data_IF_695318878096
#
_entry.id   IF_695318878096
#
_cell.length_a   1.000
_cell.length_b   1.000
_cell.length_c   1.000
_cell.angle_alpha   90.00
_cell.angle_beta   90.00
_cell.angle_gamma   90.00
#
_symmetry.space_group_name_H-M   'P 1'
#
loop_
_entity.id
_entity.type
_entity.pdbx_description
1 polymer ?
#
# COMPACT_ATOMS: atom_id res chain seq x y z
N UNK A 1 -8.76 10.95 -17.92
CA UNK A 1 -7.35 10.73 -16.81
C UNK A 1 -7.55 11.73 -15.94
N UNK A 2 -7.94 11.57 -14.53
CA UNK A 2 -7.33 12.51 -13.36
C UNK A 2 -5.99 13.03 -13.54
N UNK A 3 -5.50 13.78 -14.12
CA UNK A 3 -4.14 14.66 -14.05
C UNK A 3 -3.44 14.41 -12.65
N UNK A 4 -3.99 13.37 -11.55
CA UNK A 4 -3.46 13.54 -10.32
C UNK A 4 -3.46 12.54 -9.68
N UNK A 5 -2.95 12.18 -8.07
CA UNK A 5 -3.58 11.12 -7.46
C UNK A 5 -5.18 10.39 -6.68
N UNK A 6 -5.47 9.83 -6.86
CA UNK A 6 -6.46 9.47 -6.97
C UNK A 6 -6.95 10.06 -5.02
N UNK A 7 -8.45 10.92 -5.31
CA UNK A 7 -8.40 11.01 -3.95
C UNK A 7 -8.86 9.90 -2.90
N UNK A 8 -9.78 8.89 -3.19
CA UNK A 8 -10.33 7.90 -2.40
C UNK A 8 -8.39 7.31 -1.82
N UNK A 9 -7.91 7.06 -2.61
CA UNK A 9 -6.58 6.44 -2.04
C UNK A 9 -5.91 7.37 -1.55
N UNK A 10 -5.80 8.50 -1.90
CA UNK A 10 -4.90 9.74 -0.93
C UNK A 10 -5.28 9.31 0.37
N UNK A 11 -6.76 9.05 0.47
CA UNK A 11 -7.62 9.09 2.15
C UNK A 11 -7.47 8.05 2.79
N UNK A 12 -6.58 6.90 2.34
CA UNK A 12 -5.79 5.58 3.15
C UNK A 12 -4.58 5.60 3.80
N UNK A 13 -3.85 6.20 2.81
CA UNK A 13 -2.23 6.62 2.81
C UNK A 13 -1.87 7.30 3.73
N UNK A 14 -2.39 8.16 4.94
CA UNK A 14 -2.27 8.65 5.81
C UNK A 14 -1.95 8.04 7.45
N UNK A 15 -2.24 6.86 7.09
CA UNK A 15 -2.22 6.42 8.35
C UNK A 15 -0.69 5.20 7.76
N UNK A 16 -0.43 5.42 6.77
CA UNK A 16 1.23 4.62 6.36
C UNK A 16 2.23 5.62 6.85
N UNK A 17 3.21 5.03 7.35
CA UNK A 17 4.86 5.70 7.34
C UNK A 17 5.11 6.56 6.55
N UNK A 18 5.06 7.90 6.96
CA UNK A 18 5.63 8.30 5.23
C UNK A 18 6.58 8.17 4.48
N UNK A 19 7.87 7.13 4.87
CA UNK A 19 8.22 6.86 3.93
C UNK A 19 8.01 5.75 3.15
N UNK A 20 6.98 5.07 3.48
CA UNK A 20 5.98 3.82 2.81
C UNK A 20 6.26 4.23 1.26
N UNK A 21 6.80 2.98 0.54
CA UNK A 21 7.10 2.86 -0.74
C UNK A 21 5.34 3.01 -1.34
N UNK A 22 4.63 2.34 -0.83
CA UNK A 22 2.97 2.12 -1.44
C UNK A 22 2.59 3.91 -1.53
N UNK A 23 2.86 4.29 -0.32
CA UNK A 23 2.43 5.72 0.17
C UNK A 23 2.83 6.64 -1.15
N UNK A 24 4.45 6.62 -1.57
CA UNK A 24 4.29 7.00 -2.62
C UNK A 24 4.17 7.03 -3.33
N UNK A 25 3.75 6.00 -4.03
CA UNK A 25 3.02 5.79 -5.16
C UNK A 25 1.88 6.16 -5.69
N UNK A 26 1.02 6.03 -4.38
CA UNK A 26 -0.01 6.73 -4.58
C UNK A 26 -0.02 8.31 -4.20
N UNK A 27 1.03 8.68 -4.09
CA UNK A 27 1.26 10.79 -4.03
C UNK A 27 1.38 10.67 -5.42
N UNK A 28 1.74 9.63 -5.71
CA UNK A 28 2.69 10.30 -6.96
C UNK A 28 1.75 10.26 -8.41
N UNK A 29 0.52 9.34 -7.77
CA UNK A 29 -0.27 9.32 -8.88
C UNK A 29 0.07 7.85 -9.70
N UNK A 30 1.09 6.87 -9.34
CA UNK A 30 1.06 5.83 -9.92
C UNK A 30 0.19 4.93 -10.56
N UNK A 31 0.18 3.87 -11.49
CA UNK A 31 -0.91 3.26 -11.55
C UNK A 31 -1.32 2.07 -10.85
N UNK A 32 -2.55 2.53 -10.50
CA UNK A 32 -3.67 1.36 -9.74
C UNK A 32 -2.68 0.07 -9.63
N UNK A 33 -2.81 -0.63 -10.78
CA UNK A 33 -1.88 -2.26 -10.28
C UNK A 33 -0.81 -1.91 -10.10
N UNK A 34 -0.02 -1.14 -9.98
CA UNK A 34 1.54 -0.91 -9.63
C UNK A 34 0.82 -0.78 -8.16
N UNK A 35 0.12 0.21 -7.34
CA UNK A 35 -0.21 0.59 -6.35
C UNK A 35 -0.54 -0.72 -5.16
N UNK A 36 -1.36 -1.70 -6.23
CA UNK A 36 -2.17 -2.79 -5.51
C UNK A 36 -0.85 -4.06 -4.87
N UNK A 37 0.07 -3.73 -6.08
CA UNK A 37 1.29 -4.98 -6.43
C UNK A 37 2.60 -4.85 -5.19
N UNK A 38 2.18 -3.45 -4.60
CA UNK A 38 2.96 -2.79 -4.06
C UNK A 38 2.32 -2.88 -2.16
N UNK A 39 1.51 -2.78 -1.97
CA UNK A 39 0.55 -2.67 -0.91
C UNK A 39 0.60 -4.09 -0.84
N UNK A 40 0.17 -5.18 -1.84
CA UNK A 40 0.30 -6.66 -1.42
C UNK A 40 1.99 -6.79 -0.59
N UNK A 41 2.80 -6.53 -1.68
CA UNK A 41 4.38 -6.73 -1.02
C UNK A 41 4.81 -6.35 0.58
N UNK A 42 4.56 -5.41 0.85
CA UNK A 42 4.63 -4.61 1.91
C UNK A 42 3.74 -5.31 3.31
N UNK A 43 2.51 -5.85 2.81
CA UNK A 43 1.77 -6.71 3.43
C UNK A 43 2.42 -8.21 4.21
N UNK A 44 3.00 -8.46 2.85
CA UNK A 44 3.81 -9.99 3.06
C UNK A 44 4.85 -9.63 3.87
N UNK A 45 5.54 -8.58 3.79
CA UNK A 45 6.84 -8.16 4.98
C UNK A 45 6.48 -7.53 6.46
N UNK A 46 4.93 -7.56 6.58
CA UNK A 46 4.31 -7.51 7.77
C UNK A 46 3.53 -8.45 8.95
N UNK A 47 3.24 -9.34 7.69
CA UNK A 47 2.51 -10.31 8.04
C UNK A 47 3.18 -11.22 8.95
N UNK A 48 4.56 -11.59 8.65
CA UNK A 48 5.16 -12.62 9.21
C UNK A 48 5.93 -11.88 10.77
N UNK A 49 5.75 -10.91 10.83
CA UNK A 49 6.62 -9.96 12.03
C UNK A 49 5.28 -9.34 12.89
N UNK A 50 3.95 -9.73 12.61
CA UNK A 50 3.06 -8.92 13.21
C UNK A 50 2.92 -9.06 15.26
N UNK A 51 3.11 -10.29 15.61
CA UNK A 51 3.45 -10.88 16.45
C UNK A 51 4.77 -11.25 17.28
N UNK A 52 5.91 -10.28 16.32
CA UNK A 52 6.85 -11.16 16.69
C UNK A 52 7.89 -9.64 17.51
N UNK A 53 8.81 -10.12 18.35
CA UNK A 53 9.90 -9.19 19.09
C UNK A 53 10.87 -9.25 18.24
N UNK A 54 11.03 -10.08 16.87
CA UNK A 54 12.08 -9.72 16.21
C UNK A 54 12.26 -8.53 15.25
N UNK A 55 13.79 -7.91 15.27
CA UNK A 55 13.74 -6.64 14.19
C UNK A 55 12.99 -6.57 13.04
N UNK A 56 13.16 -5.90 12.43
CA UNK A 56 11.98 -5.58 11.10
C UNK A 56 13.42 -6.22 10.35
N UNK A 57 12.60 -6.71 9.55
CA UNK A 57 13.87 -7.51 7.93
C UNK A 57 14.20 -6.22 7.45
N UNK A 58 15.18 -6.76 6.30
CA UNK A 58 15.90 -5.70 5.87
C UNK A 58 15.12 -5.16 4.57
N UNK A 59 13.88 -6.04 4.09
CA UNK A 59 13.16 -5.49 3.17
C UNK A 59 11.76 -4.42 3.87
N UNK A 60 11.22 -4.69 4.68
CA UNK A 60 10.70 -3.47 5.75
C UNK A 60 11.01 -2.71 5.80
N UNK A 61 12.47 -2.74 6.03
CA UNK A 61 13.43 -1.33 6.38
C UNK A 61 13.40 -0.56 4.95
N UNK A 62 13.78 -1.37 3.81
CA UNK A 62 14.00 -0.70 2.28
C UNK A 62 12.86 -0.11 1.92
N UNK A 63 11.68 -0.76 2.36
CA UNK A 63 10.30 0.33 2.05
C UNK A 63 10.24 0.83 2.91
N UNK A 64 10.41 1.62 4.18
CA UNK A 64 10.68 3.17 4.98
C UNK A 64 9.87 2.20 6.16
N UNK A 65 9.30 1.45 6.84
CA UNK A 65 9.00 0.86 7.60
C UNK A 65 9.92 0.86 9.16
N UNK A 66 10.96 1.06 8.87
CA UNK A 66 12.13 0.69 10.14
C UNK A 66 11.59 2.14 11.68
N UNK A 67 11.32 3.26 11.09
CA UNK A 67 11.17 4.08 12.42
C UNK A 67 9.86 3.87 12.89
N UNK A 68 8.81 3.44 12.03
CA UNK A 68 7.25 2.97 12.74
C UNK A 68 7.85 1.27 13.40
N UNK A 69 8.24 0.68 12.51
CA UNK A 69 8.53 -0.72 13.60
C UNK A 69 8.91 -0.63 14.84
N UNK A 70 9.75 -0.07 14.84
CA UNK A 70 10.40 0.77 16.40
C UNK A 70 9.18 0.51 17.26
N UNK A 71 8.66 1.80 17.11
CA UNK A 71 7.22 1.95 17.95
C UNK A 71 6.17 1.47 18.11
N UNK A 72 6.02 0.77 16.96
CA UNK A 72 4.49 0.08 16.52
C UNK A 72 4.45 -1.44 17.17
N UNK A 73 2.99 -1.41 18.09
CA UNK A 73 3.14 -2.62 18.85
C UNK A 73 2.53 -3.62 18.11
N UNK A 74 1.89 -4.73 18.36
CA UNK A 74 1.17 -5.68 17.72
C UNK A 74 -0.06 -5.25 17.12
N UNK A 75 -1.01 -5.01 17.51
CA UNK A 75 -2.05 -3.88 17.66
C UNK A 75 -1.56 -3.13 16.24
N UNK A 76 -1.07 -2.61 16.15
CA UNK A 76 -0.34 -1.31 15.57
C UNK A 76 -0.27 -1.98 14.28
N UNK A 77 0.37 -2.96 14.17
CA UNK A 77 0.93 -3.89 12.88
C UNK A 77 -0.29 -4.34 12.25
N UNK A 78 -1.10 -5.66 13.12
CA UNK A 78 -2.23 -5.82 12.83
C UNK A 78 -3.29 -4.73 12.15
N UNK A 79 -3.41 -3.49 12.51
CA UNK A 79 -3.84 -2.40 12.41
C UNK A 79 -3.51 -1.60 10.44
N UNK A 80 -1.89 -1.67 10.92
CA UNK A 80 -1.40 -1.65 9.33
C UNK A 80 -1.45 -2.68 8.28
N UNK A 81 -1.32 -3.94 8.66
CA UNK A 81 -1.90 -5.16 7.60
C UNK A 81 -2.97 -4.84 7.06
N UNK A 82 -4.49 -4.31 8.07
CA UNK A 82 -5.53 -3.62 7.71
C UNK A 82 -5.81 -2.63 6.80
N UNK A 83 -4.75 -1.79 6.82
CA UNK A 83 -4.75 -0.68 6.04
C UNK A 83 -4.66 -0.56 4.79
N UNK A 84 -2.98 -1.80 4.31
CA UNK A 84 -2.30 -2.31 3.27
C UNK A 84 -2.94 -2.98 2.46
N UNK A 85 -4.36 -4.33 3.39
CA UNK A 85 -5.19 -4.73 2.41
C UNK A 85 -6.25 -4.00 1.80
N UNK A 86 -6.86 -3.00 2.71
CA UNK A 86 -7.47 -2.25 2.17
C UNK A 86 -7.24 -1.43 1.09
N UNK A 87 -6.06 -0.72 1.06
CA UNK A 87 -5.83 0.29 0.11
C UNK A 87 -5.26 -0.98 -1.21
N UNK A 88 -4.68 -2.04 -0.86
CA UNK A 88 -4.53 -3.06 -2.17
C UNK A 88 -5.75 -3.06 -2.77
N UNK A 89 -6.76 -3.77 -2.57
CA UNK A 89 -7.80 -4.16 -3.02
C UNK A 89 -8.48 -3.44 -3.60
N UNK A 90 -8.73 -2.13 -3.23
CA UNK A 90 -9.10 -0.86 -3.63
C UNK A 90 -8.52 -0.28 -5.06
N UNK A 91 -7.27 -0.16 -5.21
CA UNK A 91 -6.31 -0.42 -6.12
C UNK A 91 -6.56 -0.73 -7.16
N UNK A 92 -6.94 -2.76 -6.75
CA UNK A 92 -6.79 -3.39 -7.73
C UNK A 92 -8.02 -3.22 -8.36
N UNK A 93 -9.72 -2.77 -7.78
CA UNK A 93 -10.87 -2.25 -7.97
C UNK A 93 -10.58 -1.51 -9.55
N UNK A 94 -10.47 -0.13 -8.99
CA UNK A 94 -9.79 0.35 -9.85
C UNK A 94 -9.17 0.26 -10.99
N UNK A 95 -8.00 -0.68 -10.96
CA UNK A 95 -6.68 -0.99 -11.96
C UNK A 95 -7.88 -2.03 -12.89
N UNK A 96 -8.83 -2.66 -12.73
CA UNK A 96 -9.82 -3.54 -13.41
C UNK A 96 -10.88 -2.59 -14.14
N UNK A 97 -11.32 -1.57 -13.33
CA UNK A 97 -12.12 -0.58 -14.34
C UNK A 97 -11.38 -0.21 -15.42
N UNK A 98 -9.76 0.64 -14.99
CA UNK A 98 -9.51 1.02 -15.79
C UNK A 98 -9.65 0.24 -16.82
N UNK A 99 -8.78 -1.01 -17.29
CA UNK A 99 -8.52 -1.76 -18.21
C UNK A 99 -10.26 -2.64 -18.74
N UNK A 100 -11.38 -1.99 -18.31
CA UNK A 100 -12.67 -2.47 -18.95
C UNK A 100 -12.79 -1.61 -20.10
N UNK A 101 -12.75 -0.35 -19.15
CA UNK A 101 -13.14 1.14 -19.87
C UNK A 101 -12.04 1.49 -21.27
N UNK A 102 -10.91 1.08 -21.24
CA UNK A 102 -9.77 1.18 -22.32
C UNK A 102 -10.38 -0.12 -23.55
N UNK A 103 -10.67 -1.22 -23.05
CA UNK A 103 -10.70 -2.51 -23.61
C UNK A 103 -12.13 -2.39 -24.43
N UNK A 104 -13.37 -1.38 -23.87
CA UNK A 104 -14.65 -0.88 -24.41
C UNK A 104 -14.21 0.57 -25.77
N UNK A 105 -13.47 1.20 -25.26
CA UNK A 105 -12.88 2.25 -26.44
C UNK A 105 -12.22 1.82 -27.82
N UNK A 106 -11.66 0.77 -27.57
CA UNK A 106 -10.74 -0.03 -28.82
C UNK A 106 -11.64 -1.04 -29.64
N UNK A 107 -13.03 -1.50 -29.45
CA UNK A 107 -13.95 -2.25 -29.62
C UNK A 107 -14.90 -1.55 -30.78
#
# INVERSE_FOLDING_TARGET
MADGPNPVLLSFVKHLPEESVVKKLVKSGAPFREISEQASLEWKQIAPVVSSDAPPTPDLVRMGYEAWYKDADAEDRTRMLGWLNMLGEMALDLAEEEEEELAEEDG
#
